data_IF_706225254388
#
_entry.id   IF_706225254388
#
_cell.length_a   1.000
_cell.length_b   1.000
_cell.length_c   1.000
_cell.angle_alpha   90.00
_cell.angle_beta   90.00
_cell.angle_gamma   90.00
#
_symmetry.space_group_name_H-M   'P 1'
#
loop_
_entity.id
_entity.type
_entity.pdbx_description
1 polymer ?
#
# COMPACT_ATOMS: atom_id res chain seq x y z
N UNK A 1 -45.54 76.91 92.24
CA UNK A 1 -46.45 76.83 91.46
C UNK A 1 -44.94 76.84 90.28
N UNK A 2 -45.88 75.86 89.13
CA UNK A 2 -45.91 75.50 87.80
C UNK A 2 -44.36 75.33 87.53
N UNK A 3 -43.88 73.85 87.42
CA UNK A 3 -44.15 73.09 86.45
C UNK A 3 -45.09 73.52 85.11
N UNK A 4 -43.91 74.14 84.25
CA UNK A 4 -44.17 73.61 82.78
C UNK A 4 -42.78 74.44 82.40
N UNK A 5 -41.76 72.72 82.40
CA UNK A 5 -41.82 71.96 81.51
C UNK A 5 -41.08 72.95 80.32
N UNK A 6 -40.04 72.90 80.53
CA UNK A 6 -38.71 72.57 79.99
C UNK A 6 -38.51 71.49 78.69
N UNK A 7 -38.90 71.87 77.90
CA UNK A 7 -39.29 71.26 76.13
C UNK A 7 -39.04 71.86 74.88
N UNK A 8 -37.93 73.07 75.20
CA UNK A 8 -37.42 73.96 74.08
C UNK A 8 -35.87 73.48 73.72
N UNK A 9 -35.12 73.22 74.10
CA UNK A 9 -33.99 73.22 74.34
C UNK A 9 -33.28 71.96 74.15
N UNK A 10 -33.77 71.09 73.14
CA UNK A 10 -33.33 69.56 72.72
C UNK A 10 -34.01 69.47 71.18
N UNK A 11 -33.40 70.07 70.58
CA UNK A 11 -33.18 69.88 68.94
C UNK A 11 -32.48 70.42 67.70
N UNK A 12 -31.06 69.87 67.88
CA UNK A 12 -30.07 70.14 67.55
C UNK A 12 -29.14 69.20 67.85
N UNK A 13 -29.81 67.74 67.64
CA UNK A 13 -28.06 66.49 67.02
C UNK A 13 -29.30 65.32 66.50
N UNK A 14 -28.98 65.10 65.45
CA UNK A 14 -29.13 63.95 64.25
C UNK A 14 -29.46 64.09 63.08
N UNK A 15 -28.75 64.14 62.14
CA UNK A 15 -29.00 63.64 60.43
C UNK A 15 -27.93 64.48 59.97
N UNK A 16 -27.04 63.12 59.97
CA UNK A 16 -25.66 62.92 58.93
C UNK A 16 -26.07 63.10 57.67
N UNK A 17 -25.85 63.58 56.86
CA UNK A 17 -27.19 63.72 55.16
C UNK A 17 -26.80 61.96 54.92
N UNK A 18 -27.67 61.62 54.62
CA UNK A 18 -28.11 59.71 54.11
C UNK A 18 -27.90 60.04 52.71
N UNK A 19 -27.35 61.11 51.81
CA UNK A 19 -26.48 61.24 50.60
C UNK A 19 -25.91 60.44 49.92
N UNK A 20 -24.32 60.18 50.98
CA UNK A 20 -23.23 59.76 50.38
C UNK A 20 -23.48 57.89 50.45
N UNK A 21 -24.03 57.21 51.66
CA UNK A 21 -24.23 56.21 51.35
C UNK A 21 -25.49 55.41 50.32
N UNK A 22 -26.43 56.19 50.06
CA UNK A 22 -27.25 56.11 49.38
C UNK A 22 -26.42 55.95 47.91
N UNK A 23 -25.56 56.71 47.43
CA UNK A 23 -24.94 56.86 46.01
C UNK A 23 -23.80 55.47 46.18
N UNK A 24 -23.21 54.94 47.15
CA UNK A 24 -22.34 54.14 47.13
C UNK A 24 -23.49 52.76 47.17
N UNK A 25 -24.60 53.01 47.86
CA UNK A 25 -24.81 51.85 47.34
C UNK A 25 -25.37 51.41 46.07
N UNK A 26 -25.97 52.78 45.25
CA UNK A 26 -26.07 52.62 43.86
C UNK A 26 -24.81 51.99 43.01
N UNK A 27 -23.72 52.64 43.31
CA UNK A 27 -22.50 52.17 42.86
C UNK A 27 -22.40 50.99 42.84
N UNK A 28 -22.18 50.13 43.85
CA UNK A 28 -21.99 48.91 44.48
C UNK A 28 -23.23 47.86 43.31
N UNK A 29 -24.37 48.12 43.52
CA UNK A 29 -25.31 47.31 42.40
C UNK A 29 -25.07 48.39 41.17
N UNK A 30 -24.52 48.96 40.76
CA UNK A 30 -24.41 49.28 38.87
C UNK A 30 -22.96 48.08 39.02
N UNK A 31 -21.90 48.01 39.79
CA UNK A 31 -20.95 47.29 39.15
C UNK A 31 -21.60 45.70 39.72
N UNK A 32 -21.89 45.55 40.70
CA UNK A 32 -23.05 44.04 40.95
C UNK A 32 -23.56 43.82 39.44
N UNK A 33 -24.64 44.52 38.55
CA UNK A 33 -24.84 44.24 37.86
C UNK A 33 -24.16 44.03 35.99
N UNK A 34 -22.98 44.85 36.22
CA UNK A 34 -21.68 44.86 35.21
C UNK A 34 -21.11 43.65 35.50
N UNK A 35 -20.80 42.95 36.69
CA UNK A 35 -19.97 41.66 36.63
C UNK A 35 -21.14 40.50 36.59
N UNK A 36 -22.10 40.68 36.51
CA UNK A 36 -23.62 39.30 36.20
C UNK A 36 -23.46 39.78 34.85
N UNK A 37 -23.29 40.49 33.89
CA UNK A 37 -23.06 40.47 32.68
C UNK A 37 -21.98 40.17 32.01
N UNK A 38 -20.85 40.27 32.85
CA UNK A 38 -18.96 39.46 32.78
C UNK A 38 -19.88 38.26 32.56
N UNK A 39 -19.87 37.72 33.80
CA UNK A 39 -20.43 36.49 34.25
C UNK A 39 -20.96 35.37 33.39
N UNK A 40 -22.21 36.21 32.62
CA UNK A 40 -23.05 35.57 31.73
C UNK A 40 -21.93 35.32 30.29
N UNK A 41 -21.27 36.41 29.85
CA UNK A 41 -20.69 36.03 28.33
C UNK A 41 -19.91 35.08 28.63
N UNK A 42 -19.18 35.08 29.85
CA UNK A 42 -18.05 33.68 30.05
C UNK A 42 -18.61 32.84 30.09
N UNK A 43 -20.17 32.76 30.88
CA UNK A 43 -20.19 31.02 30.85
C UNK A 43 -20.58 30.74 29.13
N UNK A 44 -21.43 31.63 28.48
CA UNK A 44 -21.15 31.78 27.09
C UNK A 44 -20.11 31.52 26.16
N UNK A 45 -19.07 31.72 26.58
CA UNK A 45 -18.05 31.88 25.58
C UNK A 45 -17.35 30.07 26.39
N UNK A 46 -17.57 30.06 27.76
CA UNK A 46 -17.06 28.32 28.08
C UNK A 46 -17.96 27.29 27.50
N UNK A 47 -19.37 27.52 27.15
CA UNK A 47 -20.07 26.93 26.59
C UNK A 47 -19.91 26.40 24.98
N UNK A 48 -19.47 27.53 24.34
CA UNK A 48 -18.91 27.51 23.15
C UNK A 48 -17.74 26.77 23.19
N UNK A 49 -16.68 27.21 23.62
CA UNK A 49 -15.68 26.21 23.94
C UNK A 49 -15.80 24.80 24.02
N UNK A 50 -16.76 24.42 25.17
CA UNK A 50 -16.59 22.67 25.26
C UNK A 50 -17.37 22.21 24.15
N UNK A 51 -18.63 23.19 23.42
CA UNK A 51 -18.99 22.43 22.34
C UNK A 51 -17.91 22.02 21.09
N UNK A 52 -17.03 23.01 20.99
CA UNK A 52 -16.05 22.83 20.18
C UNK A 52 -14.92 22.03 20.55
N UNK A 53 -14.50 21.86 21.51
CA UNK A 53 -13.76 20.54 21.99
C UNK A 53 -14.56 19.38 21.84
N UNK A 54 -15.81 19.32 22.47
CA UNK A 54 -16.16 17.93 22.05
C UNK A 54 -16.38 17.93 20.87
N UNK A 55 -16.61 18.40 19.63
CA UNK A 55 -16.28 17.96 18.31
C UNK A 55 -15.02 17.82 17.86
N UNK A 56 -14.17 18.49 18.43
CA UNK A 56 -12.74 18.30 18.12
C UNK A 56 -12.66 16.92 18.30
N UNK A 57 -12.60 16.18 19.79
CA UNK A 57 -12.40 15.16 20.22
C UNK A 57 -13.00 14.43 19.62
N UNK A 58 -14.24 14.10 18.89
CA UNK A 58 -14.99 13.14 17.94
C UNK A 58 -14.68 12.98 17.05
N UNK A 59 -14.26 14.37 16.11
CA UNK A 59 -13.46 14.54 14.99
C UNK A 59 -12.00 13.23 15.05
N UNK A 60 -11.71 13.45 15.93
CA UNK A 60 -10.21 12.85 16.56
C UNK A 60 -9.88 11.55 16.31
N UNK A 61 -11.21 11.01 17.44
CA UNK A 61 -11.69 9.86 17.16
C UNK A 61 -12.30 9.11 16.34
N UNK A 62 -12.67 9.52 15.41
CA UNK A 62 -13.18 9.26 13.96
C UNK A 62 -11.82 9.11 12.78
N UNK A 63 -11.17 9.75 12.97
CA UNK A 63 -10.10 9.90 12.76
C UNK A 63 -8.87 8.67 12.93
N UNK A 64 -8.79 8.51 14.32
CA UNK A 64 -7.73 7.39 15.15
C UNK A 64 -8.88 6.43 14.82
N UNK A 65 -9.96 5.84 14.46
CA UNK A 65 -11.10 4.65 14.22
C UNK A 65 -10.38 4.60 12.75
N UNK A 66 -10.36 5.59 11.99
CA UNK A 66 -10.17 5.47 10.05
C UNK A 66 -8.43 4.97 10.25
N UNK A 67 -7.65 5.52 10.61
CA UNK A 67 -6.40 5.19 10.68
C UNK A 67 -6.12 4.09 10.86
N UNK A 68 -6.54 3.22 12.15
CA UNK A 68 -6.45 2.47 12.23
C UNK A 68 -7.34 0.74 11.50
N UNK A 69 -8.23 1.45 11.09
CA UNK A 69 -9.18 0.72 10.40
C UNK A 69 -8.39 -0.07 8.54
N UNK A 70 -7.81 1.46 8.18
CA UNK A 70 -6.80 1.70 7.20
C UNK A 70 -5.57 0.68 7.32
N UNK A 71 -5.05 0.91 8.39
CA UNK A 71 -3.62 -0.18 8.78
C UNK A 71 -3.62 -1.32 9.49
N UNK A 72 -4.88 -1.65 9.40
CA UNK A 72 -5.35 -3.37 9.21
C UNK A 72 -5.57 -3.98 8.33
N UNK A 73 -6.26 -3.07 7.32
CA UNK A 73 -6.34 -3.36 5.79
C UNK A 73 -5.17 -3.63 4.85
N UNK A 74 -4.14 -2.55 5.55
CA UNK A 74 -2.88 -2.48 4.82
C UNK A 74 -2.15 -4.09 5.45
N UNK A 75 -1.89 -3.93 6.34
CA UNK A 75 -1.28 -5.25 6.78
C UNK A 75 -1.74 -6.81 6.07
N UNK A 76 -3.42 -6.92 6.30
CA UNK A 76 -4.01 -7.68 5.72
C UNK A 76 -3.22 -8.01 3.98
N UNK A 77 -3.60 -7.02 3.48
CA UNK A 77 -3.13 -6.93 1.99
C UNK A 77 -1.79 -7.34 1.79
N UNK A 78 -0.74 -6.84 2.74
CA UNK A 78 0.54 -6.89 2.81
C UNK A 78 1.06 -8.43 2.90
N UNK A 79 0.02 -9.24 3.91
CA UNK A 79 -0.02 -10.63 3.97
C UNK A 79 -0.49 -11.27 2.26
N UNK A 80 -1.38 -10.92 1.88
CA UNK A 80 -1.76 -11.48 1.19
C UNK A 80 -1.01 -11.55 -0.14
N UNK A 81 -0.37 -10.86 -0.25
CA UNK A 81 0.75 -10.41 -1.62
C UNK A 81 2.12 -10.79 -1.40
N UNK A 82 2.32 -11.13 0.08
CA UNK A 82 3.30 -11.84 0.46
C UNK A 82 3.28 -13.14 0.26
N UNK A 83 2.00 -13.95 0.23
CA UNK A 83 1.66 -15.31 0.35
C UNK A 83 1.89 -15.72 -1.08
N UNK A 84 0.64 -14.49 -2.01
CA UNK A 84 0.89 -14.55 -3.36
C UNK A 84 2.83 -14.52 -3.91
N UNK A 85 3.10 -14.13 -3.72
CA UNK A 85 4.61 -13.73 -4.17
C UNK A 85 5.13 -15.23 -3.91
N UNK A 86 5.40 -15.28 -3.27
CA UNK A 86 5.56 -16.83 -2.51
C UNK A 86 5.39 -18.45 -3.31
N UNK A 87 3.99 -18.17 -3.19
CA UNK A 87 2.97 -18.82 -4.60
C UNK A 87 3.67 -19.35 -5.92
N UNK A 88 3.75 -17.87 -6.47
CA UNK A 88 4.49 -17.44 -7.79
C UNK A 88 5.90 -18.19 -8.05
N UNK A 89 6.50 -18.10 -6.93
CA UNK A 89 8.53 -18.31 -6.52
C UNK A 89 8.14 -19.28 -6.95
N UNK A 90 7.37 -20.32 -5.83
CA UNK A 90 7.31 -21.96 -6.48
C UNK A 90 6.60 -22.25 -7.47
N UNK A 91 5.38 -21.99 -8.24
CA UNK A 91 5.20 -22.62 -9.28
C UNK A 91 6.31 -21.93 -10.21
N UNK A 92 6.99 -20.94 -10.53
CA UNK A 92 8.15 -20.58 -11.58
C UNK A 92 9.21 -21.46 -11.59
N UNK A 93 9.72 -21.99 -9.83
CA UNK A 93 10.75 -22.62 -10.20
C UNK A 93 10.60 -24.03 -10.47
N UNK A 94 9.35 -24.41 -10.16
CA UNK A 94 8.66 -26.12 -10.29
C UNK A 94 8.42 -25.66 -11.88
N UNK A 95 8.02 -25.00 -12.57
CA UNK A 95 8.04 -24.71 -13.52
C UNK A 95 9.03 -24.80 -14.69
N UNK A 96 10.47 -23.82 -14.03
CA UNK A 96 11.44 -24.27 -14.74
C UNK A 96 11.87 -25.54 -14.67
N UNK A 97 11.89 -26.41 -13.29
CA UNK A 97 12.30 -27.62 -13.41
C UNK A 97 11.58 -28.87 -14.57
N UNK A 98 10.21 -28.50 -14.39
CA UNK A 98 9.60 -29.44 -15.52
C UNK A 98 9.68 -28.99 -17.20
N UNK A 99 10.44 -27.85 -17.56
CA UNK A 99 10.65 -27.47 -18.60
C UNK A 99 12.01 -28.20 -18.69
N UNK A 100 13.33 -27.88 -17.96
CA UNK A 100 14.12 -28.59 -18.48
C UNK A 100 14.48 -30.16 -18.60
N UNK A 101 13.35 -30.79 -17.70
CA UNK A 101 13.22 -32.36 -17.82
C UNK A 101 12.60 -32.43 -18.92
N UNK A 102 11.44 -31.54 -19.60
CA UNK A 102 11.21 -31.92 -20.75
C UNK A 102 11.95 -31.51 -22.13
N UNK A 103 12.94 -30.53 -21.97
CA UNK A 103 13.69 -30.65 -22.88
C UNK A 103 15.05 -31.42 -23.10
N UNK A 104 15.26 -32.35 -22.24
CA UNK A 104 16.38 -33.07 -21.77
C UNK A 104 15.77 -34.63 -22.30
N UNK A 105 14.39 -34.73 -21.90
CA UNK A 105 13.73 -36.24 -22.56
C UNK A 105 13.25 -35.90 -23.89
N UNK A 106 13.33 -35.01 -24.48
CA UNK A 106 12.83 -34.26 -25.64
C UNK A 106 14.05 -34.62 -26.57
N UNK A 107 15.24 -33.80 -26.03
CA UNK A 107 16.58 -34.42 -26.41
C UNK A 107 16.99 -35.68 -26.18
N UNK A 108 17.06 -36.61 -25.30
CA UNK A 108 17.93 -37.56 -25.43
C UNK A 108 17.09 -38.76 -26.40
N UNK A 109 15.59 -38.37 -25.81
CA UNK A 109 14.69 -39.28 -27.15
C UNK A 109 14.97 -39.32 -28.38
N UNK A 110 15.08 -37.89 -29.06
CA UNK A 110 15.17 -37.62 -30.63
C UNK A 110 16.87 -37.95 -30.79
N UNK A 111 17.45 -37.80 -30.33
CA UNK A 111 18.93 -37.72 -30.24
C UNK A 111 19.69 -39.29 -30.47
N UNK A 112 18.62 -40.30 -29.67
CA UNK A 112 18.79 -41.89 -29.71
C UNK A 112 18.17 -41.94 -30.77
N UNK A 113 16.84 -41.82 -31.18
CA UNK A 113 16.33 -42.43 -32.30
C UNK A 113 17.33 -42.08 -33.87
N UNK A 114 17.42 -40.63 -34.12
CA UNK A 114 18.47 -40.39 -34.63
C UNK A 114 19.66 -40.86 -34.79
N UNK A 115 20.58 -40.91 -33.70
CA UNK A 115 21.94 -41.49 -33.67
C UNK A 115 22.26 -43.05 -34.14
N UNK A 116 20.74 -43.17 -33.86
CA UNK A 116 20.46 -44.96 -34.10
C UNK A 116 20.29 -45.27 -35.81
N UNK A 117 19.87 -44.54 -36.10
CA UNK A 117 18.99 -44.47 -37.87
C UNK A 117 20.33 -44.44 -38.45
N UNK A 118 19.95 -45.15 -39.83
CA UNK A 118 20.73 -44.97 -40.87
C UNK A 118 20.99 -43.64 -41.01
N UNK A 119 22.18 -42.83 -41.74
CA UNK A 119 22.59 -41.62 -41.98
C UNK A 119 21.28 -41.02 -43.18
N UNK A 120 21.54 -41.93 -44.45
CA UNK A 120 20.86 -41.74 -45.17
C UNK A 120 19.11 -41.27 -45.10
N UNK A 121 18.79 -42.00 -44.62
CA UNK A 121 17.12 -42.10 -43.62
C UNK A 121 17.06 -41.02 -42.86
N UNK A 122 17.41 -40.45 -41.76
CA UNK A 122 17.82 -39.43 -41.28
C UNK A 122 17.68 -38.43 -42.23
N UNK A 123 18.72 -37.61 -43.46
CA UNK A 123 19.23 -37.14 -44.43
C UNK A 123 17.34 -37.11 -45.15
N UNK A 124 16.93 -38.13 -45.63
CA UNK A 124 15.66 -38.01 -45.86
C UNK A 124 14.68 -37.39 -45.13
N UNK A 125 14.24 -37.84 -44.19
CA UNK A 125 13.33 -37.66 -43.04
C UNK A 125 13.70 -35.80 -42.91
N UNK A 126 14.80 -35.55 -42.66
CA UNK A 126 14.94 -34.04 -42.05
C UNK A 126 14.84 -32.99 -42.91
N UNK A 127 15.73 -33.72 -44.30
CA UNK A 127 15.19 -33.04 -45.40
C UNK A 127 13.73 -32.15 -45.82
N UNK A 128 12.69 -32.86 -44.90
CA UNK A 128 10.95 -33.03 -45.64
C UNK A 128 10.59 -32.21 -44.42
N UNK A 129 11.48 -31.83 -43.23
CA UNK A 129 10.74 -31.20 -42.05
C UNK A 129 11.24 -29.38 -42.38
N UNK A 130 10.71 -28.72 -41.57
CA UNK A 130 11.59 -27.14 -41.75
C UNK A 130 13.01 -27.25 -41.27
N UNK A 131 13.48 -26.26 -41.89
CA UNK A 131 15.44 -26.30 -41.46
C UNK A 131 15.51 -25.84 -40.49
N UNK A 132 14.63 -25.32 -39.53
CA UNK A 132 14.90 -25.12 -38.13
C UNK A 132 14.85 -26.08 -37.00
N UNK A 133 13.58 -26.86 -37.73
CA UNK A 133 13.67 -28.06 -36.44
C UNK A 133 14.36 -29.02 -36.94
N UNK A 134 14.51 -29.41 -38.49
CA UNK A 134 16.44 -30.05 -38.75
C UNK A 134 17.43 -29.50 -37.71
N UNK A 135 17.29 -28.37 -37.89
CA UNK A 135 18.54 -27.95 -37.04
C UNK A 135 18.45 -28.38 -35.98
N UNK A 136 17.20 -28.37 -34.77
CA UNK A 136 17.42 -28.32 -33.50
C UNK A 136 17.61 -29.91 -32.85
N UNK A 137 16.94 -30.50 -34.12
CA UNK A 137 17.47 -32.41 -33.93
C UNK A 137 18.90 -32.76 -34.15
N UNK A 138 19.53 -31.57 -35.28
CA UNK A 138 20.87 -31.91 -35.57
C UNK A 138 21.99 -31.41 -34.26
N UNK A 139 21.22 -30.72 -33.67
CA UNK A 139 22.49 -29.97 -32.47
C UNK A 139 22.08 -30.51 -31.24
N UNK A 140 21.25 -31.47 -31.14
CA UNK A 140 21.45 -32.89 -30.43
C UNK A 140 22.23 -34.17 -30.36
N UNK A 141 23.13 -34.03 -31.75
CA UNK A 141 23.37 -35.28 -32.26
C UNK A 141 25.23 -34.69 -32.17
N UNK A 142 25.78 -36.00 -32.02
CA UNK A 142 27.26 -35.93 -32.28
C UNK A 142 27.51 -35.26 -33.74
N UNK A 143 29.17 -34.56 -33.73
CA UNK A 143 29.16 -34.49 -35.20
C UNK A 143 29.56 -35.03 -35.97
N UNK A 144 29.83 -36.34 -35.83
CA UNK A 144 30.28 -37.07 -36.33
C UNK A 144 28.96 -37.73 -37.14
N UNK A 145 27.74 -38.24 -36.28
CA UNK A 145 26.39 -38.27 -37.19
C UNK A 145 26.00 -37.38 -37.76
N UNK A 146 26.39 -35.90 -37.52
CA UNK A 146 25.89 -34.87 -38.12
C UNK A 146 26.65 -34.90 -39.59
N UNK A 147 27.67 -34.77 -39.58
CA UNK A 147 28.53 -34.65 -40.82
C UNK A 147 28.31 -36.37 -41.80
N UNK A 148 27.95 -37.42 -40.94
CA UNK A 148 27.48 -38.42 -42.19
C UNK A 148 26.20 -38.08 -42.78
N UNK A 149 25.16 -37.33 -41.93
CA UNK A 149 23.76 -37.24 -42.19
C UNK A 149 23.95 -36.40 -43.33
N UNK A 150 24.56 -34.79 -43.29
CA UNK A 150 24.97 -34.14 -44.20
C UNK A 150 25.51 -34.74 -45.46
N UNK A 151 26.37 -35.84 -45.46
CA UNK A 151 27.21 -36.20 -46.47
C UNK A 151 26.10 -37.28 -47.78
N UNK A 152 24.64 -37.09 -46.74
CA UNK A 152 24.13 -37.83 -47.14
C UNK A 152 22.85 -37.16 -47.80
N UNK A 153 22.13 -35.73 -47.70
CA UNK A 153 22.17 -34.80 -47.87
C UNK A 153 22.35 -34.04 -49.14
N UNK A 154 20.53 -33.36 -49.62
CA UNK A 154 21.37 -32.69 -50.96
C UNK A 154 21.62 -31.07 -50.19
N UNK A 155 22.69 -30.73 -50.91
CA UNK A 155 23.54 -29.81 -50.74
C UNK A 155 22.79 -28.08 -50.14
N UNK A 156 22.07 -28.26 -51.03
CA UNK A 156 21.09 -26.89 -50.72
C UNK A 156 20.79 -27.01 -49.31
N UNK A 157 19.62 -28.31 -49.20
CA UNK A 157 19.16 -28.17 -48.05
C UNK A 157 20.26 -28.38 -47.11
N UNK A 158 20.88 -29.02 -46.61
CA UNK A 158 22.08 -28.69 -46.03
C UNK A 158 22.95 -27.88 -45.23
N UNK A 159 23.00 -26.78 -46.64
CA UNK A 159 23.46 -25.14 -46.34
C UNK A 159 21.95 -24.41 -45.43
N UNK A 160 20.76 -24.52 -46.02
CA UNK A 160 19.91 -23.67 -44.94
C UNK A 160 20.18 -24.40 -43.74
N UNK A 161 20.03 -25.60 -43.30
CA UNK A 161 19.67 -26.15 -41.94
C UNK A 161 21.14 -25.70 -41.07
N UNK A 162 22.61 -26.04 -41.87
CA UNK A 162 23.24 -25.30 -41.70
C UNK A 162 23.20 -23.85 -41.18
N UNK A 163 22.89 -23.24 -41.65
CA UNK A 163 22.58 -21.66 -41.23
C UNK A 163 21.69 -21.53 -39.68
N UNK A 164 20.92 -22.23 -39.80
CA UNK A 164 19.57 -22.31 -38.89
C UNK A 164 21.05 -23.25 -37.90
N UNK A 165 21.28 -24.07 -37.79
CA UNK A 165 22.08 -24.08 -36.59
C UNK A 165 23.31 -23.58 -36.11
N UNK A 166 23.48 -22.42 -36.79
CA UNK A 166 24.28 -21.55 -36.53
C UNK A 166 24.06 -20.38 -35.36
N UNK A 167 22.53 -19.97 -35.69
CA UNK A 167 21.89 -19.24 -34.81
C UNK A 167 20.98 -19.66 -33.96
N UNK A 168 21.36 -21.20 -33.57
CA UNK A 168 21.22 -21.87 -32.05
C UNK A 168 22.20 -21.28 -30.84
N UNK A 169 21.45 -20.87 -30.35
CA UNK A 169 22.62 -20.36 -28.87
C UNK A 169 23.69 -21.53 -28.10
N UNK A 170 24.45 -21.40 -28.59
CA UNK A 170 24.85 -22.76 -27.58
C UNK A 170 24.78 -22.07 -25.80
N UNK A 171 24.80 -23.39 -25.22
CA UNK A 171 24.50 -23.30 -23.78
C UNK A 171 26.01 -22.75 -23.13
N UNK A 172 25.54 -21.75 -21.94
CA UNK A 172 27.06 -21.55 -21.41
C UNK A 172 27.76 -22.46 -21.17
N UNK A 173 29.16 -22.26 -21.58
CA UNK A 173 30.09 -23.13 -21.05
C UNK A 173 30.55 -23.51 -19.54
#
# INVERSE_FOLDING_TARGET
MKIIWSLVLISGLYGAPASKSYECTKIFEDRKNELLLELERIDEQKQSLDSLKRATEDLLRKKEALVKGKDTKVDQKLNEIRAKEASVKKILEENKKILDQIKQLKSDKVSQTFSKMKPSASAQILSQMPSSDAADIMSTLNSKVVGQILAKMDPKKGSEITDQLRKIPEPPK
#
